data_IF_656941191092
#
_entry.id   IF_656941191092
#
_cell.length_a   1.000
_cell.length_b   1.000
_cell.length_c   1.000
_cell.angle_alpha   90.00
_cell.angle_beta   90.00
_cell.angle_gamma   90.00
#
_symmetry.space_group_name_H-M   'P 1'
#
loop_
_entity.id
_entity.type
_entity.pdbx_description
1 polymer ?
#
# COMPACT_ATOMS: atom_id res chain seq x y z
N UNK A 1 -11.35 -11.44 25.71
CA UNK A 1 -11.88 -11.03 24.98
C UNK A 1 -11.14 -9.64 25.00
N UNK A 2 -10.43 -9.51 23.26
CA UNK A 2 -9.86 -8.16 23.23
C UNK A 2 -10.58 -7.10 23.02
N UNK A 3 -10.18 -6.05 23.71
CA UNK A 3 -10.93 -4.46 23.90
C UNK A 3 -10.77 -4.23 22.18
N UNK A 4 -11.79 -3.38 21.58
CA UNK A 4 -11.73 -2.90 20.90
C UNK A 4 -11.92 -1.90 20.90
N UNK A 5 -10.74 -1.47 20.39
CA UNK A 5 -9.88 -0.10 21.02
C UNK A 5 -9.94 1.35 19.68
N UNK A 6 -9.62 0.60 18.28
CA UNK A 6 -9.39 1.21 17.31
C UNK A 6 -10.38 2.05 16.83
N UNK A 7 -10.78 3.49 16.87
CA UNK A 7 -11.43 4.49 15.88
C UNK A 7 -11.08 4.23 14.60
N UNK A 8 -12.47 4.83 13.74
CA UNK A 8 -12.38 5.13 12.34
C UNK A 8 -10.92 5.53 11.68
N UNK A 9 -10.17 6.42 12.32
CA UNK A 9 -9.15 6.86 12.03
C UNK A 9 -7.69 6.10 12.34
N UNK A 10 -7.73 5.58 13.40
CA UNK A 10 -6.69 4.64 13.38
C UNK A 10 -6.74 3.91 12.58
N UNK A 11 -7.83 3.06 11.90
CA UNK A 11 -7.85 2.12 10.77
C UNK A 11 -7.43 2.83 9.63
N UNK A 12 -7.99 4.20 9.00
CA UNK A 12 -7.48 4.68 8.28
C UNK A 12 -6.14 5.05 8.14
N UNK A 13 -5.69 5.24 9.18
CA UNK A 13 -4.25 5.65 9.30
C UNK A 13 -3.18 4.13 8.85
N UNK A 14 -3.58 3.16 9.81
CA UNK A 14 -3.07 1.91 9.42
C UNK A 14 -3.18 1.36 8.38
N UNK A 15 -4.16 1.58 7.52
CA UNK A 15 -4.18 0.75 5.84
C UNK A 15 -3.82 2.28 5.07
N UNK A 16 -3.71 3.21 5.60
CA UNK A 16 -3.13 3.98 4.59
C UNK A 16 -1.77 3.76 4.26
N UNK A 17 -1.18 3.53 5.54
CA UNK A 17 0.50 2.67 5.89
C UNK A 17 0.90 2.12 4.86
N UNK A 18 0.02 0.72 4.94
CA UNK A 18 -0.27 -0.27 3.86
C UNK A 18 -0.14 0.21 2.35
N UNK A 19 -0.79 1.13 2.03
CA UNK A 19 -1.28 1.46 0.52
C UNK A 19 -0.03 2.37 -0.13
N UNK A 20 0.62 3.46 0.85
CA UNK A 20 1.50 4.60 0.49
C UNK A 20 2.63 4.10 0.94
N UNK A 21 3.08 3.13 1.63
CA UNK A 21 4.06 2.39 2.28
C UNK A 21 4.95 2.11 1.06
N UNK A 22 6.02 1.07 1.59
CA UNK A 22 7.15 0.27 0.54
C UNK A 22 6.96 0.59 -0.94
N UNK A 23 5.49 -0.09 -1.02
CA UNK A 23 4.57 -0.42 -2.01
C UNK A 23 4.92 0.98 -3.26
N UNK A 24 4.66 2.31 -2.91
CA UNK A 24 4.33 3.08 -3.80
C UNK A 24 5.65 3.81 -4.23
N UNK A 25 6.70 3.85 -3.03
CA UNK A 25 8.20 4.06 -2.99
C UNK A 25 9.30 3.31 -3.86
N UNK A 26 9.16 1.88 -3.38
CA UNK A 26 9.91 1.27 -4.11
C UNK A 26 9.38 0.69 -5.62
N UNK A 27 7.95 0.78 -5.81
CA UNK A 27 7.63 -0.24 -6.98
C UNK A 27 7.66 0.68 -8.20
N UNK A 28 7.30 2.20 -7.37
CA UNK A 28 7.30 3.20 -8.78
C UNK A 28 8.64 3.26 -9.53
N UNK A 29 9.31 3.23 -9.15
CA UNK A 29 11.05 3.78 -9.68
C UNK A 29 10.86 2.19 -10.30
N UNK A 30 11.00 0.93 -10.20
CA UNK A 30 11.24 -0.05 -11.39
C UNK A 30 9.52 -0.03 -11.77
N UNK A 31 8.88 0.70 -12.14
CA UNK A 31 7.53 0.39 -13.13
C UNK A 31 7.77 1.33 -13.82
N UNK A 32 8.56 2.56 -13.63
CA UNK A 32 8.80 4.04 -14.87
C UNK A 32 10.45 3.32 -15.25
N UNK A 33 11.17 2.81 -14.74
CA UNK A 33 12.43 1.89 -15.60
C UNK A 33 11.83 0.80 -16.15
N UNK A 34 10.60 0.53 -16.36
CA UNK A 34 9.69 -0.79 -17.35
C UNK A 34 9.10 0.10 -18.32
N UNK A 35 8.64 0.79 -18.38
CA UNK A 35 7.69 1.74 -18.89
C UNK A 35 7.68 2.90 -19.44
N UNK A 36 8.95 3.75 -19.08
CA UNK A 36 9.47 4.96 -19.07
C UNK A 36 8.18 6.12 -18.71
N UNK A 37 7.75 6.84 -19.56
CA UNK A 37 7.18 8.15 -19.09
C UNK A 37 5.09 8.05 -18.97
N UNK A 38 4.84 6.32 -19.37
CA UNK A 38 3.74 6.14 -19.26
C UNK A 38 3.24 5.77 -17.95
N UNK A 39 4.04 5.49 -17.18
CA UNK A 39 4.38 4.78 -15.71
C UNK A 39 2.86 5.71 -14.99
N UNK A 40 3.01 7.10 -14.90
CA UNK A 40 1.86 8.06 -14.50
C UNK A 40 0.53 6.93 -15.14
N UNK A 41 -0.05 6.69 -16.32
CA UNK A 41 -0.80 6.36 -16.58
C UNK A 41 -0.99 4.91 -16.58
N UNK A 42 -0.42 3.78 -15.95
CA UNK A 42 -0.22 2.81 -15.60
C UNK A 42 -0.18 2.73 -14.00
N UNK A 43 -0.07 3.94 -13.27
CA UNK A 43 -0.29 4.19 -11.90
C UNK A 43 -2.37 4.54 -12.44
N UNK A 44 -2.61 5.21 -13.01
CA UNK A 44 -4.60 5.15 -13.04
C UNK A 44 -5.01 4.17 -13.59
N UNK A 45 -4.36 3.83 -14.28
CA UNK A 45 -5.13 1.86 -14.75
C UNK A 45 -4.58 1.31 -13.21
N UNK A 46 -4.00 0.92 -13.14
CA UNK A 46 -3.99 0.08 -11.58
C UNK A 46 -4.59 0.56 -10.34
N UNK A 47 -4.86 1.82 -10.20
CA UNK A 47 -6.11 2.09 -9.36
C UNK A 47 -7.38 1.89 -10.04
N UNK A 48 -7.55 2.15 -11.10
CA UNK A 48 -9.11 1.43 -11.58
C UNK A 48 -9.15 0.74 -11.43
N UNK A 49 -8.51 -0.58 -11.56
CA UNK A 49 -8.62 -1.80 -11.09
C UNK A 49 -8.16 -2.10 -10.00
N UNK A 50 -7.56 -1.73 -8.95
CA UNK A 50 -7.42 -2.07 -7.48
C UNK A 50 -8.43 -1.78 -6.81
N UNK A 51 -9.98 -0.52 -7.35
CA UNK A 51 -10.87 -0.18 -7.13
C UNK A 51 -12.15 -1.22 -7.73
N UNK A 52 -12.23 -1.70 -8.54
CA UNK A 52 -12.98 -2.61 -8.87
C UNK A 52 -12.83 -4.26 -8.15
N UNK A 53 -11.23 -4.30 -7.97
CA UNK A 53 -11.06 -5.29 -6.95
C UNK A 53 -11.35 -5.18 -5.61
N UNK A 54 -11.43 -4.15 -5.34
CA UNK A 54 -12.11 -3.64 -3.56
C UNK A 54 -13.38 -3.86 -3.42
N UNK A 55 -14.39 -3.86 -4.47
CA UNK A 55 -16.18 -3.49 -4.65
C UNK A 55 -16.13 -4.86 -3.80
N UNK A 56 -16.19 -5.82 -4.20
CA UNK A 56 -16.76 -7.09 -3.38
C UNK A 56 -16.30 -7.20 -1.63
N UNK A 57 -14.96 -6.56 -1.00
CA UNK A 57 -15.01 -6.98 -0.37
C UNK A 57 -15.61 -5.86 0.91
N UNK A 58 -15.83 -4.29 0.06
CA UNK A 58 -16.40 -3.23 0.66
C UNK A 58 -18.09 -4.10 1.21
N UNK A 59 -18.90 -4.74 0.38
CA UNK A 59 -20.12 -5.46 0.83
C UNK A 59 -19.52 -5.83 1.51
N UNK A 60 -18.62 -7.04 1.82
CA UNK A 60 -18.23 -8.08 2.97
C UNK A 60 -18.23 -7.45 4.50
N UNK A 61 -17.09 -6.31 4.04
CA UNK A 61 -17.38 -5.51 5.43
C UNK A 61 -18.63 -4.68 6.27
N UNK A 62 -19.68 -4.29 5.12
CA UNK A 62 -20.50 -4.52 5.72
C UNK A 62 -21.54 -5.43 6.16
N UNK A 63 -20.99 -6.70 5.99
CA UNK A 63 -22.08 -7.83 6.62
C UNK A 63 -21.63 -8.54 7.94
N UNK A 64 -20.36 -8.70 7.85
CA UNK A 64 -19.55 -10.10 8.56
C UNK A 64 -18.33 -9.16 9.09
N UNK A 65 -18.41 -9.26 9.94
CA UNK A 65 -17.23 -8.74 11.23
C UNK A 65 -16.08 -10.33 10.59
N UNK A 66 -14.97 -10.28 9.91
CA UNK A 66 -14.30 -11.10 9.71
C UNK A 66 -12.91 -11.04 10.75
N UNK A 67 -11.89 -11.95 11.00
CA UNK A 67 -10.77 -12.01 11.76
C UNK A 67 -10.38 -12.87 10.78
N UNK A 68 -9.19 -12.49 10.10
CA UNK A 68 -8.21 -13.31 9.32
C UNK A 68 -8.09 -12.35 7.44
N UNK A 69 -8.86 -11.31 7.75
CA UNK A 69 -8.78 -10.24 6.58
C UNK A 69 -8.78 -11.52 4.83
N UNK A 70 -8.57 -11.34 4.12
CA UNK A 70 -8.58 -11.81 2.76
C UNK A 70 -8.98 -13.60 2.57
N UNK A 71 -8.21 -14.61 4.02
CA UNK A 71 -8.36 -16.02 3.83
C UNK A 71 -9.29 -16.30 4.68
N UNK A 72 -10.03 -15.64 5.55
CA UNK A 72 -11.60 -15.94 5.78
C UNK A 72 -12.62 -14.87 5.06
N UNK A 73 -12.22 -14.46 4.42
CA UNK A 73 -13.56 -13.62 3.58
C UNK A 73 -13.18 -14.64 2.14
N UNK A 74 -12.33 -15.23 1.73
CA UNK A 74 -12.55 -15.86 0.39
C UNK A 74 -13.17 -17.59 0.70
N UNK A 75 -12.41 -17.92 2.53
CA UNK A 75 -13.21 -19.19 2.32
C UNK A 75 -14.74 -18.63 3.22
N UNK A 76 -14.68 -17.82 3.70
CA UNK A 76 -16.96 -18.02 3.50
C UNK A 76 -17.42 -17.74 2.46
N UNK A 77 -17.08 -16.63 2.05
CA UNK A 77 -18.07 -16.44 0.17
C UNK A 77 -17.68 -17.20 -0.57
N UNK A 78 -16.32 -17.75 -0.70
CA UNK A 78 -16.26 -18.83 -1.87
C UNK A 78 -16.34 -20.52 -1.28
N UNK A 79 -15.52 -20.92 -0.97
CA UNK A 79 -15.18 -22.17 -0.48
C UNK A 79 -14.09 -22.64 0.30
N UNK A 80 -13.73 -23.73 1.52
CA UNK A 80 -12.85 -23.76 1.93
C UNK A 80 -11.03 -23.55 1.15
N UNK A 81 -11.35 -24.32 0.25
CA UNK A 81 -10.17 -24.86 -0.78
C UNK A 81 -9.81 -23.49 -1.07
N UNK A 82 -10.64 -22.68 -1.63
CA UNK A 82 -10.32 -20.99 -1.98
C UNK A 82 -9.37 -19.79 -0.71
N UNK A 83 -9.89 -20.61 0.27
CA UNK A 83 -9.41 -20.20 1.67
C UNK A 83 -7.92 -20.78 1.59
N UNK A 84 -7.84 -21.95 1.20
CA UNK A 84 -6.72 -22.47 1.64
C UNK A 84 -5.62 -22.28 0.68
N UNK A 85 -5.95 -21.22 -0.54
CA UNK A 85 -5.00 -21.09 -1.52
C UNK A 85 -4.85 -19.83 -1.02
N UNK A 86 -5.27 -18.86 -0.76
CA UNK A 86 -5.10 -17.93 -0.46
C UNK A 86 -3.93 -17.68 0.87
N UNK A 87 -4.35 -18.35 1.76
CA UNK A 87 -3.10 -18.62 2.62
C UNK A 87 -1.78 -19.41 2.18
N UNK A 88 -1.73 -20.30 1.34
CA UNK A 88 -0.76 -20.57 0.45
C UNK A 88 -0.16 -19.36 -0.09
N UNK A 89 -0.78 -18.53 -0.98
CA UNK A 89 -0.56 -17.12 -1.61
C UNK A 89 -0.01 -16.19 -0.42
N UNK A 90 -0.38 -16.06 0.73
CA UNK A 90 0.37 -15.48 1.37
C UNK A 90 1.68 -15.33 2.38
N UNK A 91 2.29 -16.87 1.80
CA UNK A 91 3.32 -17.35 2.20
C UNK A 91 4.82 -16.19 1.27
N UNK A 92 4.44 -16.30 -0.12
CA UNK A 92 5.51 -15.75 -0.70
C UNK A 92 5.59 -13.91 -0.55
N UNK A 93 3.51 -13.70 -0.08
CA UNK A 93 3.85 -12.01 0.60
C UNK A 93 4.53 -11.91 1.86
N UNK A 94 4.74 -12.68 2.80
CA UNK A 94 5.25 -12.38 3.74
C UNK A 94 6.58 -12.54 3.68
N UNK A 95 7.24 -13.02 3.19
CA UNK A 95 8.63 -13.30 2.50
C UNK A 95 8.98 -11.94 1.69
N UNK A 96 8.24 -11.70 1.03
CA UNK A 96 8.56 -10.46 0.00
C UNK A 96 8.29 -9.07 1.16
N UNK A 97 7.80 -9.24 2.15
CA UNK A 97 7.85 -8.11 3.18
C UNK A 97 9.27 -7.96 3.56
N UNK A 98 10.61 -8.50 3.62
CA UNK A 98 11.88 -8.33 3.85
C UNK A 98 12.50 -7.38 3.08
N UNK A 99 11.85 -7.16 1.96
CA UNK A 99 12.34 -5.96 1.00
C UNK A 99 12.54 -4.74 1.83
N UNK A 100 11.27 -4.33 2.53
CA UNK A 100 10.70 -3.23 3.54
C UNK A 100 11.79 -2.62 4.00
N UNK A 101 12.50 -3.35 5.07
CA UNK A 101 14.08 -3.06 5.68
C UNK A 101 15.29 -3.18 4.85
N UNK A 102 15.11 -3.69 3.97
CA UNK A 102 16.12 -3.92 3.21
C UNK A 102 16.58 -2.80 2.22
N UNK A 103 14.88 -1.68 2.21
CA UNK A 103 14.82 -0.96 0.73
C UNK A 103 15.51 0.32 1.95
N UNK A 104 15.41 0.40 3.61
CA UNK A 104 15.42 1.03 4.46
C UNK A 104 17.10 1.14 4.19
N UNK A 105 17.71 0.21 4.28
CA UNK A 105 19.28 0.05 4.30
C UNK A 105 19.58 0.66 3.33
N UNK A 106 18.88 0.76 2.42
CA UNK A 106 19.88 1.49 0.68
C UNK A 106 19.40 2.68 1.10
N UNK A 107 18.49 3.44 1.11
CA UNK A 107 17.90 4.91 1.44
C UNK A 107 18.92 5.22 2.42
N UNK A 108 19.16 4.59 3.84
CA UNK A 108 20.22 5.45 5.03
C UNK A 108 21.58 5.55 4.28
N UNK A 109 21.80 4.29 3.32
CA UNK A 109 23.10 4.35 2.79
C UNK A 109 23.57 5.48 1.99
N UNK A 110 22.51 5.63 1.02
CA UNK A 110 22.28 6.60 0.09
C UNK A 110 22.76 8.08 0.99
N UNK A 111 22.48 8.48 1.99
CA UNK A 111 23.21 9.67 3.21
C UNK A 111 23.74 9.30 3.55
N UNK A 112 24.43 8.10 4.24
CA UNK A 112 25.58 7.75 5.21
C UNK A 112 26.49 6.80 4.44
N UNK A 113 27.40 6.72 4.09
CA UNK A 113 27.73 4.92 3.02
C UNK A 113 28.26 4.44 3.51
N UNK A 114 28.61 4.67 5.05
CA UNK A 114 29.66 4.11 5.68
C UNK A 114 29.06 3.08 6.46
N UNK A 115 27.09 3.11 6.52
CA UNK A 115 26.99 2.31 7.74
C UNK A 115 26.58 1.10 7.42
N UNK A 116 26.49 -0.05 7.78
CA UNK A 116 26.76 -1.25 7.14
C UNK A 116 25.05 -1.92 7.12
N UNK A 117 24.57 -2.51 6.07
CA UNK A 117 23.00 -2.77 5.50
C UNK A 117 22.72 -3.52 6.32
N UNK A 118 23.24 -4.45 7.11
CA UNK A 118 22.71 -5.96 7.60
C UNK A 118 22.32 -5.23 9.07
N UNK A 119 22.94 -4.66 9.87
CA UNK A 119 22.33 -3.99 11.13
C UNK A 119 21.61 -3.30 11.13
N UNK A 120 21.45 -2.01 10.04
CA UNK A 120 19.97 -1.89 9.62
C UNK A 120 18.93 -1.97 9.51
N UNK A 121 18.61 -2.84 8.42
CA UNK A 121 17.72 -4.07 8.17
C UNK A 121 17.21 -4.76 9.87
N UNK A 122 18.23 -5.39 10.25
CA UNK A 122 17.90 -5.93 11.56
C UNK A 122 17.23 -5.12 12.78
N UNK A 123 17.91 -4.14 13.09
CA UNK A 123 17.53 -3.39 13.86
C UNK A 123 15.93 -2.70 13.63
N UNK A 124 15.73 -2.27 12.30
CA UNK A 124 14.30 -1.78 11.75
C UNK A 124 13.36 -2.96 12.53
N UNK A 125 13.70 -4.20 11.87
CA UNK A 125 13.06 -5.22 12.06
C UNK A 125 13.10 -5.37 13.65
N UNK A 126 13.43 -5.38 14.23
CA UNK A 126 13.54 -5.73 16.04
C UNK A 126 12.82 -4.59 16.62
N UNK A 127 13.15 -2.94 16.49
CA UNK A 127 12.45 -2.00 16.67
C UNK A 127 10.76 -2.11 15.78
N UNK A 128 10.37 -2.82 14.84
CA UNK A 128 8.94 -2.86 14.45
C UNK A 128 8.21 -4.43 15.59
N UNK A 129 8.87 -5.30 15.57
CA UNK A 129 8.40 -6.14 16.63
C UNK A 129 8.69 -5.82 17.72
N UNK A 130 9.22 -4.72 18.82
CA UNK A 130 9.28 -4.36 19.94
C UNK A 130 7.96 -3.63 19.82
N UNK A 131 7.50 -2.87 19.04
CA UNK A 131 6.67 -1.76 18.62
C UNK A 131 4.83 -3.08 19.00
N UNK A 132 5.21 -3.88 17.60
CA UNK A 132 4.09 -4.92 17.99
C UNK A 132 3.85 -5.71 18.89
N UNK A 133 4.56 -5.58 19.78
CA UNK A 133 4.32 -6.47 21.44
C UNK A 133 3.68 -5.51 22.22
N UNK A 134 4.00 -4.24 22.18
CA UNK A 134 3.19 -3.10 22.93
C UNK A 134 1.47 -3.02 22.30
N UNK A 135 1.35 -3.15 21.52
CA UNK A 135 -0.32 -3.85 21.24
C UNK A 135 -0.55 -2.90 19.72
N UNK A 136 -1.72 -2.92 19.52
CA UNK A 136 -2.18 -2.30 18.07
C UNK A 136 -2.29 -0.67 18.19
N UNK A 137 -2.59 -0.41 19.45
CA UNK A 137 -2.86 0.89 19.92
C UNK A 137 -1.76 2.33 19.68
N UNK A 138 -0.19 1.30 20.09
CA UNK A 138 0.50 1.23 20.13
C UNK A 138 1.55 2.03 18.80
N UNK A 139 1.07 0.57 18.02
CA UNK A 139 1.53 0.54 16.49
C UNK A 139 0.61 1.87 15.94
N UNK A 140 -0.68 1.78 15.84
CA UNK A 140 -1.25 2.80 15.28
C UNK A 140 -1.50 4.29 15.80
N UNK A 141 -0.64 4.84 16.68
CA UNK A 141 -0.42 5.63 17.06
C UNK A 141 1.22 6.26 16.20
N UNK A 142 2.40 4.84 16.10
CA UNK A 142 3.51 5.43 15.52
C UNK A 142 3.16 5.81 14.17
N UNK A 143 2.15 4.48 13.46
CA UNK A 143 1.91 4.73 12.28
C UNK A 143 1.33 5.99 11.73
N UNK A 144 0.51 6.53 12.21
CA UNK A 144 -0.22 7.84 12.17
C UNK A 144 0.80 8.90 12.10
N UNK A 145 1.94 8.67 12.75
CA UNK A 145 2.88 10.08 12.92
C UNK A 145 4.01 9.97 11.86
N UNK A 146 4.41 8.76 11.33
CA UNK A 146 5.00 7.85 10.26
C UNK A 146 4.21 8.99 8.87
N UNK A 147 3.11 8.52 8.87
CA UNK A 147 2.10 8.61 7.71
C UNK A 147 2.07 10.21 7.36
N UNK A 148 1.91 11.00 8.84
CA UNK A 148 2.15 12.70 8.77
C UNK A 148 3.70 12.97 7.74
N UNK A 149 4.61 12.36 8.59
CA UNK A 149 6.10 12.63 7.94
C UNK A 149 5.92 12.64 6.06
N UNK A 150 5.76 10.96 6.13
CA UNK A 150 5.53 10.42 4.43
C UNK A 150 4.95 11.58 3.71
N UNK A 151 3.39 11.90 4.06
CA UNK A 151 2.70 12.88 3.40
C UNK A 151 3.05 14.02 2.85
N UNK A 152 4.02 14.49 4.28
CA UNK A 152 4.73 16.05 4.36
C UNK A 152 6.03 15.79 3.31
N UNK A 153 6.64 14.89 3.21
CA UNK A 153 7.41 14.58 2.38
C UNK A 153 7.30 14.67 0.50
N UNK A 154 5.98 13.56 0.71
CA UNK A 154 5.78 14.05 -0.49
C UNK A 154 5.18 14.94 -1.09
N UNK A 155 4.69 15.93 -0.28
CA UNK A 155 3.97 17.30 -0.96
C UNK A 155 5.27 17.81 -1.40
N UNK A 156 5.87 18.09 -0.22
CA UNK A 156 7.71 18.45 -1.15
C UNK A 156 7.98 18.02 -2.45
N UNK A 157 7.69 16.91 -2.26
CA UNK A 157 8.99 16.17 -3.97
C UNK A 157 7.94 16.61 -5.12
N UNK A 158 6.20 16.48 -4.82
CA UNK A 158 5.47 17.33 -5.65
C UNK A 158 5.64 18.69 -5.75
N UNK A 159 5.83 19.90 -5.12
CA UNK A 159 5.83 20.70 -5.29
C UNK A 159 7.31 20.96 -6.20
N UNK A 160 8.70 20.57 -5.64
CA UNK A 160 9.78 20.07 -6.97
C UNK A 160 9.99 19.29 -7.72
N UNK A 161 8.83 18.40 -8.45
CA UNK A 161 8.27 18.07 -9.28
C UNK A 161 7.53 18.78 -10.40
N UNK A 162 6.58 19.41 -10.01
CA UNK A 162 6.23 20.51 -10.68
C UNK A 162 6.51 21.65 -11.72
N UNK A 163 7.98 21.63 -10.62
CA UNK A 163 8.89 23.12 -11.17
C UNK A 163 10.15 22.61 -11.72
N UNK A 164 9.96 21.24 -11.73
CA UNK A 164 10.77 20.48 -13.16
C UNK A 164 10.14 19.80 -13.91
N UNK A 165 9.48 19.84 -14.51
CA UNK A 165 7.72 19.01 -15.34
C UNK A 165 8.44 18.99 -16.30
N UNK A 166 8.87 18.05 -17.18
CA UNK A 166 8.97 17.55 -18.51
C UNK A 166 7.68 17.49 -19.22
N UNK A 167 7.85 18.47 -20.63
CA UNK A 167 6.66 18.36 -21.32
C UNK A 167 6.52 17.07 -22.10
N UNK A 168 7.77 16.07 -22.16
CA UNK A 168 7.90 14.72 -23.02
C UNK A 168 7.00 13.98 -22.42
N UNK A 169 6.99 14.02 -20.78
CA UNK A 169 6.06 13.08 -19.91
C UNK A 169 4.74 12.90 -20.12
N UNK A 170 4.35 13.99 -21.63
CA UNK A 170 2.83 14.19 -21.88
C UNK A 170 2.76 13.35 -23.30
N UNK A 171 3.78 13.27 -24.06
CA UNK A 171 4.28 13.24 -25.61
C UNK A 171 3.87 11.80 -25.35
N UNK A 172 2.60 11.73 -26.15
CA UNK A 172 1.87 9.89 -25.89
C UNK A 172 2.91 9.07 -27.44
N UNK A 173 3.58 10.18 -28.32
CA UNK A 173 4.14 9.15 -29.52
C UNK A 173 5.56 9.44 -29.32
N UNK A 174 5.87 9.78 -28.73
CA UNK A 174 7.23 9.49 -28.26
C UNK A 174 7.96 8.54 -27.38
N UNK A 175 9.12 7.55 -28.31
CA UNK A 175 9.35 6.59 -28.43
C UNK A 175 10.37 6.41 -26.77
N UNK A 176 10.37 7.33 -25.69
CA UNK A 176 9.81 7.19 -24.43
C UNK A 176 8.92 6.86 -23.73
N UNK A 177 7.77 7.07 -24.27
CA UNK A 177 6.21 7.31 -23.34
C UNK A 177 6.18 5.92 -23.36
N UNK A 178 6.82 4.75 -23.89
CA UNK A 178 6.23 3.20 -24.06
C UNK A 178 7.79 2.46 -24.06
N UNK A 179 8.70 2.40 -23.38
CA UNK A 179 10.29 1.70 -23.81
C UNK A 179 9.72 0.68 -24.03
N UNK A 180 8.95 0.09 -23.02
CA UNK A 180 9.01 -1.53 -23.82
C UNK A 180 8.12 -2.12 -24.03
N UNK A 181 7.28 -1.10 -25.02
CA UNK A 181 5.58 -1.34 -25.25
C UNK A 181 4.57 -1.45 -24.44
N UNK A 182 3.46 -2.06 -24.63
CA UNK A 182 2.12 -2.71 -24.38
C UNK A 182 2.45 -3.44 -23.42
N UNK A 183 3.54 -4.79 -23.41
CA UNK A 183 3.58 -5.66 -23.12
C UNK A 183 4.59 -5.26 -21.18
N UNK A 184 5.55 -3.97 -21.13
CA UNK A 184 6.23 -3.43 -20.61
C UNK A 184 5.09 -2.49 -19.72
N UNK A 185 4.19 -1.76 -20.15
CA UNK A 185 3.07 -1.24 -19.49
C UNK A 185 2.11 -2.01 -18.86
N UNK A 186 2.26 -3.36 -19.51
CA UNK A 186 1.24 -4.04 -18.47
C UNK A 186 1.85 -4.78 -17.40
N UNK A 187 3.13 -4.94 -16.99
CA UNK A 187 4.22 -5.18 -16.09
C UNK A 187 4.28 -4.30 -15.31
N UNK A 188 4.23 -3.19 -15.97
CA UNK A 188 4.25 -1.81 -14.79
C UNK A 188 2.71 -1.58 -13.96
N UNK A 189 1.69 -1.98 -14.62
CA UNK A 189 0.43 -1.78 -14.34
C UNK A 189 0.18 -2.58 -13.23
N UNK A 190 0.77 -3.98 -13.36
CA UNK A 190 0.47 -5.09 -12.27
C UNK A 190 1.16 -4.84 -11.11
N UNK A 191 2.70 -4.13 -11.62
CA UNK A 191 3.58 -4.10 -10.13
C UNK A 191 3.01 -3.00 -9.50
N UNK A 192 2.02 -1.65 -10.58
CA UNK A 192 1.85 -0.73 -9.15
C UNK A 192 0.31 -1.17 -8.53
N UNK A 193 -0.39 -1.91 -9.42
CA UNK A 193 -1.46 -3.03 -8.94
C UNK A 193 -1.17 -3.37 -7.10
N UNK A 194 -0.41 -3.60 -6.90
CA UNK A 194 0.40 -4.15 -5.60
C UNK A 194 0.18 -3.42 -4.41
N UNK A 195 0.49 -2.23 -4.81
CA UNK A 195 0.24 -0.76 -4.17
C UNK A 195 -1.01 -0.54 -3.70
N UNK A 196 -1.79 -0.39 -4.80
CA UNK A 196 -3.56 -0.26 -4.95
C UNK A 196 -4.28 -0.84 -4.46
N UNK A 197 -3.88 -2.51 -3.91
CA UNK A 197 -5.14 -3.37 -3.17
C UNK A 197 -5.04 -3.15 -1.75
N UNK A 198 -4.01 -2.16 -0.94
CA UNK A 198 -4.14 -2.55 0.53
C UNK A 198 -5.36 -1.95 1.34
N UNK A 199 -6.55 -1.93 0.27
CA UNK A 199 -7.58 -1.57 0.96
C UNK A 199 -7.96 -3.00 1.76
N UNK A 200 -7.68 -4.05 1.72
CA UNK A 200 -8.10 -5.48 1.76
C UNK A 200 -7.33 -5.03 3.62
N UNK A 201 -6.77 -4.73 3.81
CA UNK A 201 -6.07 -4.57 4.99
C UNK A 201 -6.99 -4.02 6.19
N UNK A 202 -8.00 -2.84 5.51
CA UNK A 202 -8.57 -2.71 6.55
C UNK A 202 -10.11 -3.72 7.23
N UNK A 203 -10.12 -4.34 6.56
CA UNK A 203 -10.82 -5.79 6.45
C UNK A 203 -10.33 -6.74 7.91
N UNK A 204 -9.17 -6.61 7.96
CA UNK A 204 -8.21 -7.17 8.97
C UNK A 204 -7.89 -6.53 10.11
N UNK A 205 -8.10 -5.33 10.51
CA UNK A 205 -8.38 -4.91 11.44
C UNK A 205 -9.76 -4.68 12.05
N UNK A 206 -11.00 -5.01 11.44
CA UNK A 206 -12.26 -4.95 11.71
C UNK A 206 -12.12 -6.14 13.34
N UNK A 207 -11.78 -7.26 13.30
CA UNK A 207 -12.25 -7.17 15.17
C UNK A 207 -11.55 -6.36 16.16
N UNK A 208 -10.72 -5.19 15.77
CA UNK A 208 -10.02 -4.59 17.00
C UNK A 208 -11.10 -3.21 16.84
N UNK A 209 -11.83 -2.83 15.81
CA UNK A 209 -12.00 -1.72 15.84
C UNK A 209 -13.63 -1.73 16.65
N UNK A 210 -14.39 -0.83 16.98
CA UNK A 210 -15.11 0.19 17.59
C UNK A 210 -16.37 0.32 16.11
N UNK A 211 -17.76 -0.39 16.62
CA UNK A 211 -18.47 -0.51 15.60
C UNK A 211 -18.07 -0.58 13.97
N UNK A 212 -17.73 -2.36 13.86
CA UNK A 212 -16.98 -2.47 12.87
C UNK A 212 -17.38 -2.54 11.38
N UNK A 213 -18.63 -2.38 11.59
CA UNK A 213 -19.41 -2.23 10.32
C UNK A 213 -19.80 -1.12 9.76
N UNK A 214 -19.62 0.02 10.41
CA UNK A 214 -19.79 0.89 10.12
C UNK A 214 -18.62 2.12 9.94
N UNK A 215 -17.30 1.91 10.91
CA UNK A 215 -15.95 1.93 10.79
C UNK A 215 -15.60 1.44 9.40
N UNK A 216 -15.19 0.13 9.27
CA UNK A 216 -14.32 0.12 8.32
C UNK A 216 -14.91 0.30 6.94
N UNK A 217 -16.19 0.28 6.76
CA UNK A 217 -17.17 1.03 5.87
C UNK A 217 -16.30 2.27 5.40
N UNK A 218 -16.14 3.32 6.56
CA UNK A 218 -16.05 4.88 6.35
C UNK A 218 -14.26 4.76 6.32
N UNK A 219 -14.01 3.64 6.41
CA UNK A 219 -12.36 3.81 6.79
C UNK A 219 -12.19 3.57 4.93
N UNK A 220 -12.33 2.61 4.76
CA UNK A 220 -12.46 2.22 2.93
C UNK A 220 -12.77 3.13 2.10
N UNK A 221 -14.03 3.84 2.25
CA UNK A 221 -14.61 5.51 1.58
C UNK A 221 -13.16 6.64 1.58
N UNK A 222 -13.22 6.43 3.02
CA UNK A 222 -12.08 7.70 3.40
C UNK A 222 -10.64 7.30 2.49
N UNK A 223 -10.18 6.12 2.43
CA UNK A 223 -9.18 6.03 1.52
C UNK A 223 -9.31 6.24 -0.05
N UNK A 224 -10.43 5.83 -0.50
CA UNK A 224 -11.07 5.44 -1.60
C UNK A 224 -10.56 7.09 -2.35
N UNK A 225 -10.93 7.94 -1.32
CA UNK A 225 -11.46 9.64 -1.60
C UNK A 225 -10.19 10.10 -1.67
N UNK A 226 -9.01 10.05 -0.44
CA UNK A 226 -7.66 10.31 -0.48
C UNK A 226 -6.76 9.73 -1.65
N UNK A 227 -6.97 8.57 -2.34
CA UNK A 227 -6.43 8.38 -3.49
C UNK A 227 -6.84 8.80 -4.88
N UNK A 228 -7.90 9.34 -4.96
CA UNK A 228 -8.69 9.93 -6.30
C UNK A 228 -7.97 11.68 -6.08
N UNK A 229 -7.78 12.41 -5.03
CA UNK A 229 -7.49 13.58 -4.72
C UNK A 229 -5.89 13.45 -4.68
N UNK A 230 -4.62 12.31 -4.69
CA UNK A 230 -3.36 12.26 -4.68
C UNK A 230 -3.26 11.77 -6.43
N UNK A 231 -3.87 11.80 -6.77
CA UNK A 231 -4.10 11.37 -8.98
C UNK A 231 -5.11 12.02 -9.12
N UNK A 232 -4.81 13.91 -9.21
CA UNK A 232 -5.21 14.69 -10.14
C UNK A 232 -5.27 13.78 -11.92
N UNK A 233 -6.77 13.78 -11.87
CA UNK A 233 -6.79 13.70 -13.60
C UNK A 233 -6.78 15.24 -14.37
N UNK A 234 -5.26 14.67 -14.45
CA UNK A 234 -4.68 16.16 -15.72
C UNK A 234 -5.65 15.48 -17.06
#
# INVERSE_FOLDING_TARGET
>A
MEKRSLSTAHVVWLTLGSLVGAGLVTVTGSAAATTGYSVWLAFGVATVLGFLAVIPYFFAAGTVVLSGGMYTTNALFGNPVLGGLTMINCLPGALGNAVVPIGLSIYLRAIFPNIPALPISVGAVLIFYVLNLLGINALAQVQKYMMYLLLAGLFIFSIFGFKNFNPEAVNFSGAEFMTAGIGGFAVATNMLSMSTQSYFNALAFSKYTKNPKKNVLKAIDCLERYQNITVPSQ
#
